data_IF_516328301607
#
_entry.id   IF_516328301607
#
_cell.length_a   1.000
_cell.length_b   1.000
_cell.length_c   1.000
_cell.angle_alpha   90.00
_cell.angle_beta   90.00
_cell.angle_gamma   90.00
#
_symmetry.space_group_name_H-M   'P 1'
#
loop_
_entity.id
_entity.type
_entity.pdbx_description
1 polymer ?
#
# COMPACT_ATOMS: atom_id res chain seq x y z
N UNK A 1 -28.18 10.99 10.56
CA UNK A 1 -27.87 9.75 10.55
C UNK A 1 -26.85 9.20 9.64
N UNK A 2 -25.60 8.98 10.73
CA UNK A 2 -24.52 8.25 10.19
C UNK A 2 -24.27 7.04 9.17
N UNK A 3 -23.99 6.76 8.20
CA UNK A 3 -24.18 5.33 7.83
C UNK A 3 -22.93 4.74 7.39
N UNK A 4 -22.42 3.61 7.85
CA UNK A 4 -21.46 2.88 7.97
C UNK A 4 -21.17 2.36 6.17
N UNK A 5 -19.68 2.48 5.45
CA UNK A 5 -19.58 1.85 5.01
C UNK A 5 -18.69 1.15 4.67
N UNK A 6 -19.17 0.33 4.04
CA UNK A 6 -18.47 -1.03 3.96
C UNK A 6 -17.57 -1.50 3.04
N UNK A 7 -16.17 -2.12 3.75
CA UNK A 7 -14.93 -2.05 2.99
C UNK A 7 -15.09 -2.70 1.73
N UNK A 8 -16.31 -3.10 1.00
CA UNK A 8 -16.46 -3.49 -0.52
C UNK A 8 -16.89 -2.51 -1.39
N UNK A 9 -17.46 -1.45 -1.07
CA UNK A 9 -17.94 -0.47 -1.20
C UNK A 9 -16.60 0.91 -1.58
N UNK A 10 -15.78 0.74 -0.41
CA UNK A 10 -14.57 1.37 -0.67
C UNK A 10 -13.69 1.12 -1.49
N UNK A 11 -13.48 -0.06 -1.74
CA UNK A 11 -12.73 -0.64 -2.38
C UNK A 11 -13.44 -0.76 -4.08
N UNK A 12 -14.29 -0.74 -4.27
CA UNK A 12 -14.83 -0.61 -5.97
C UNK A 12 -14.96 0.81 -5.80
N UNK A 13 -14.85 1.97 -5.02
CA UNK A 13 -14.97 3.14 -5.25
C UNK A 13 -13.28 3.97 -5.40
N UNK A 14 -12.41 3.13 -4.93
CA UNK A 14 -11.07 3.17 -5.05
C UNK A 14 -10.29 2.31 -6.07
N UNK A 15 -10.40 1.54 -6.89
CA UNK A 15 -10.14 0.75 -7.14
C UNK A 15 -9.01 1.32 -8.53
N UNK A 16 -9.48 2.13 -9.53
CA UNK A 16 -8.69 2.31 -10.10
C UNK A 16 -8.39 3.84 -10.00
N UNK A 17 -8.32 4.41 -8.88
CA UNK A 17 -7.86 5.54 -8.70
C UNK A 17 -6.22 5.76 -8.01
N UNK A 18 -6.05 6.65 -8.48
CA UNK A 18 -4.47 6.91 -7.28
C UNK A 18 -4.53 6.90 -6.15
N UNK A 19 -3.98 6.84 -5.18
CA UNK A 19 -3.90 7.55 -3.76
C UNK A 19 -3.10 8.38 -3.75
N UNK A 20 -3.48 9.76 -3.21
CA UNK A 20 -3.24 10.94 -3.00
C UNK A 20 -2.16 11.11 -1.63
N UNK A 21 -2.20 10.01 -1.30
CA UNK A 21 -0.72 9.90 -0.16
C UNK A 21 -1.20 8.37 0.68
N UNK A 22 -0.20 8.09 1.17
CA UNK A 22 -0.01 7.04 2.24
C UNK A 22 0.68 7.54 3.28
N UNK A 23 -0.31 7.23 4.68
CA UNK A 23 -0.02 7.13 5.59
C UNK A 23 0.92 6.11 6.35
N UNK A 24 1.98 6.78 6.86
CA UNK A 24 3.12 5.37 7.73
C UNK A 24 3.12 5.93 8.88
N UNK A 25 3.02 5.13 10.14
CA UNK A 25 3.33 5.26 11.26
C UNK A 25 4.87 5.71 11.34
N UNK A 26 4.81 6.58 12.54
CA UNK A 26 6.30 6.94 13.04
C UNK A 26 6.58 7.08 14.22
N UNK A 27 7.70 6.41 14.56
CA UNK A 27 9.21 6.24 13.82
C UNK A 27 8.73 4.83 13.33
N UNK A 28 8.91 4.52 11.83
CA UNK A 28 9.49 2.87 11.28
C UNK A 28 10.30 2.42 11.96
N UNK A 29 11.15 2.39 12.12
CA UNK A 29 12.56 1.76 13.43
C UNK A 29 11.86 1.71 14.44
N UNK A 30 10.81 1.68 14.77
CA UNK A 30 10.19 1.38 16.32
C UNK A 30 9.01 0.02 16.09
N UNK A 31 8.75 0.00 14.82
CA UNK A 31 7.93 -0.68 14.23
C UNK A 31 8.01 -2.27 14.63
N UNK A 32 7.44 -2.90 15.01
CA UNK A 32 6.99 -4.71 15.44
C UNK A 32 8.02 -5.10 14.00
N UNK A 33 7.10 -4.73 12.97
CA UNK A 33 7.65 -5.61 11.36
C UNK A 33 8.96 -5.36 11.06
N UNK A 34 9.58 -3.97 11.63
CA UNK A 34 11.13 -3.63 10.77
C UNK A 34 11.72 -3.96 12.24
N UNK A 35 11.69 -4.60 13.59
CA UNK A 35 12.14 -4.97 14.71
C UNK A 35 12.24 -6.77 14.09
N UNK A 36 11.56 -7.21 13.38
CA UNK A 36 11.62 -8.42 13.30
C UNK A 36 12.44 -8.52 11.49
N UNK A 37 12.62 -7.91 10.68
CA UNK A 37 13.03 -7.62 9.52
C UNK A 37 14.81 -7.44 9.83
N UNK A 38 14.80 -6.74 10.78
CA UNK A 38 16.55 -6.26 11.49
C UNK A 38 16.63 -7.36 12.16
N UNK A 39 16.14 -8.41 12.56
CA UNK A 39 16.38 -9.74 13.51
C UNK A 39 17.21 -10.48 12.66
N UNK A 40 16.07 -10.71 11.60
CA UNK A 40 16.64 -11.72 10.33
C UNK A 40 17.85 -11.38 9.13
N UNK A 41 17.51 -9.97 9.14
CA UNK A 41 18.29 -9.37 7.63
C UNK A 41 19.49 -8.57 8.12
N UNK A 42 19.87 -8.10 9.53
CA UNK A 42 20.76 -6.83 10.04
C UNK A 42 20.53 -5.75 9.37
N UNK A 43 22.05 -5.50 8.57
CA UNK A 43 22.20 -4.34 7.54
C UNK A 43 21.15 -4.60 6.56
N UNK A 44 20.84 -5.45 5.91
CA UNK A 44 19.87 -5.71 4.42
C UNK A 44 18.42 -4.95 5.13
N UNK A 45 18.18 -5.16 5.83
CA UNK A 45 16.83 -4.20 6.69
C UNK A 45 16.66 -3.26 5.81
N UNK A 46 17.29 -2.59 6.17
CA UNK A 46 17.68 -0.75 5.27
C UNK A 46 17.45 -0.71 3.90
N UNK A 47 17.74 -1.71 3.11
CA UNK A 47 17.30 -1.72 2.11
C UNK A 47 16.16 -2.61 1.74
N UNK A 48 15.94 -3.71 2.38
CA UNK A 48 14.24 -4.09 2.05
C UNK A 48 13.22 -2.96 2.42
N UNK A 49 13.45 -2.30 3.37
CA UNK A 49 12.94 -0.99 3.63
C UNK A 49 12.76 0.12 2.51
N UNK A 50 14.16 0.62 1.92
CA UNK A 50 14.14 0.69 0.80
C UNK A 50 13.02 0.54 -0.17
N UNK A 51 12.93 -0.87 -0.37
CA UNK A 51 12.56 -1.30 -1.69
C UNK A 51 10.68 -1.55 -1.17
N UNK A 52 10.36 -1.61 0.33
CA UNK A 52 9.34 -1.63 0.57
C UNK A 52 8.61 -0.20 0.31
N UNK A 53 9.39 0.66 0.67
CA UNK A 53 9.20 2.25 0.15
C UNK A 53 8.48 2.39 -1.34
N UNK A 54 9.11 1.32 -2.10
CA UNK A 54 8.90 2.15 -3.68
C UNK A 54 7.63 1.34 -3.55
N UNK A 55 7.91 -0.14 -2.77
CA UNK A 55 6.76 -0.74 -3.75
C UNK A 55 5.25 -0.33 -3.10
N UNK A 56 5.13 0.20 -2.17
CA UNK A 56 4.18 0.80 -1.21
C UNK A 56 3.51 2.32 -2.60
N UNK A 57 4.60 2.86 -2.53
CA UNK A 57 4.92 3.96 -4.02
C UNK A 57 4.34 2.87 -5.13
N UNK A 58 4.57 2.15 -5.54
CA UNK A 58 3.60 1.82 -6.92
C UNK A 58 2.23 0.89 -7.01
N UNK A 59 2.08 0.51 -5.48
CA UNK A 59 0.71 0.04 -5.55
C UNK A 59 -0.28 1.03 -5.41
N UNK A 60 -0.10 2.46 -4.80
CA UNK A 60 -0.87 3.34 -5.00
C UNK A 60 -1.68 3.95 -6.20
N UNK A 61 -0.58 3.95 -7.32
CA UNK A 61 -0.88 3.91 -8.13
C UNK A 61 -1.72 2.98 -9.34
N UNK A 62 -1.53 1.62 -8.55
CA UNK A 62 -1.89 0.34 -9.61
C UNK A 62 -3.11 -0.06 -9.42
N UNK A 63 -3.68 -0.56 -10.53
CA UNK A 63 -5.11 -0.52 -10.11
C UNK A 63 -5.36 -1.98 -9.31
N UNK A 64 -6.28 -1.57 -8.36
CA UNK A 64 -6.38 -2.79 -6.76
C UNK A 64 -5.69 -2.55 -5.95
N UNK A 65 -4.24 -1.66 -6.29
CA UNK A 65 -3.70 -1.01 -5.28
C UNK A 65 -3.10 -2.29 -4.60
N UNK A 66 -2.99 -3.59 -5.51
CA UNK A 66 -1.75 -4.47 -5.29
C UNK A 66 -1.09 -4.90 -6.50
N UNK A 67 0.22 -5.54 -6.60
CA UNK A 67 1.12 -5.43 -7.40
C UNK A 67 1.23 -7.07 -7.51
N UNK A 68 1.47 -7.23 -9.22
CA UNK A 68 1.79 -8.71 -9.73
C UNK A 68 3.05 -9.21 -9.18
N UNK A 69 2.72 -10.32 -8.97
CA UNK A 69 4.40 -11.30 -8.19
C UNK A 69 4.81 -11.59 -9.45
N UNK A 70 5.55 -10.95 -9.82
CA UNK A 70 6.37 -11.01 -11.12
C UNK A 70 7.81 -10.62 -10.68
N UNK A 71 8.63 -11.80 -10.61
CA UNK A 71 10.08 -10.72 -10.16
C UNK A 71 10.75 -9.81 -11.14
N UNK A 72 10.62 -10.64 -12.20
CA UNK A 72 10.90 -10.01 -13.35
C UNK A 72 10.73 -8.42 -13.80
N UNK A 73 9.32 -8.40 -13.58
CA UNK A 73 8.24 -7.36 -13.68
C UNK A 73 9.08 -5.96 -12.54
N UNK A 74 9.04 -7.02 -11.41
CA UNK A 74 9.79 -6.04 -9.84
C UNK A 74 11.07 -5.52 -9.83
N UNK A 75 11.72 -6.50 -10.68
CA UNK A 75 13.11 -6.12 -10.83
C UNK A 75 13.31 -4.89 -11.43
N UNK A 76 12.54 -4.96 -12.95
CA UNK A 76 12.59 -3.98 -13.41
C UNK A 76 11.73 -2.25 -12.89
N UNK A 77 11.05 -2.15 -11.86
CA UNK A 77 10.33 -1.48 -11.13
C UNK A 77 11.04 -1.18 -10.18
N UNK A 78 12.01 -2.18 -9.69
CA UNK A 78 12.71 -1.45 -8.55
C UNK A 78 14.40 -1.31 -8.75
N UNK A 79 14.63 -1.87 -10.22
CA UNK A 79 16.46 -1.77 -10.22
C UNK A 79 16.36 -1.31 -11.50
N UNK A 80 15.60 -0.96 -12.34
CA UNK A 80 15.44 -0.94 -13.54
C UNK A 80 16.04 -2.15 -14.70
N UNK A 81 15.88 -3.49 -14.45
CA UNK A 81 16.99 -4.41 -14.51
C UNK A 81 16.38 -5.64 -14.48
N UNK A 82 15.58 -6.49 -15.51
CA UNK A 82 14.63 -7.72 -15.22
C UNK A 82 16.16 -8.57 -14.59
N UNK A 83 17.23 -8.54 -15.27
CA UNK A 83 18.13 -9.48 -14.47
C UNK A 83 18.19 -9.94 -13.16
N UNK A 84 17.59 -8.62 -12.46
CA UNK A 84 17.69 -8.25 -11.09
C UNK A 84 16.37 -9.39 -10.19
N UNK A 85 16.24 -10.24 -10.91
CA UNK A 85 15.13 -10.70 -10.53
C UNK A 85 14.94 -11.74 -9.01
N UNK A 86 16.06 -12.25 -9.01
CA UNK A 86 16.71 -13.63 -8.03
C UNK A 86 16.52 -11.79 -6.47
N UNK A 87 17.05 -10.90 -6.98
CA UNK A 87 17.70 -9.98 -5.77
C UNK A 87 16.04 -9.37 -5.14
N UNK A 88 15.19 -9.05 -6.27
CA UNK A 88 13.95 -8.77 -5.94
C UNK A 88 13.41 -9.58 -5.05
N UNK A 89 13.78 -11.14 -5.56
CA UNK A 89 12.52 -12.00 -4.63
C UNK A 89 13.24 -11.88 -3.36
N UNK A 90 14.54 -11.58 -2.97
CA UNK A 90 14.90 -11.88 -1.82
C UNK A 90 14.65 -10.60 -0.80
N UNK A 91 14.41 -9.45 -1.58
CA UNK A 91 14.17 -8.57 -0.70
C UNK A 91 12.59 -8.45 -0.20
N UNK A 92 11.65 -8.97 -1.48
CA UNK A 92 10.47 -9.53 -1.77
C UNK A 92 10.03 -10.42 0.34
N UNK A 93 10.58 -11.60 -0.48
CA UNK A 93 10.39 -12.84 0.54
C UNK A 93 10.35 -11.94 2.23
N UNK A 94 11.58 -11.60 2.67
CA UNK A 94 12.44 -10.72 3.28
C UNK A 94 11.20 -9.79 4.20
N UNK A 95 10.18 -9.20 3.56
CA UNK A 95 8.91 -8.36 3.68
C UNK A 95 7.71 -9.23 3.81
N UNK A 96 7.66 -9.98 3.30
CA UNK A 96 6.60 -11.18 3.58
C UNK A 96 6.99 -11.67 4.93
N UNK A 97 8.39 -11.93 5.09
CA UNK A 97 8.59 -12.87 6.51
C UNK A 97 8.51 -12.13 7.79
N UNK A 98 8.79 -10.90 7.72
CA UNK A 98 8.60 -9.21 8.50
C UNK A 98 7.05 -9.10 8.44
N UNK A 99 6.28 -9.27 7.74
CA UNK A 99 4.36 -8.93 7.78
C UNK A 99 4.09 -7.51 7.35
N UNK A 100 5.48 -7.20 6.45
CA UNK A 100 5.41 -5.69 5.80
C UNK A 100 4.60 -5.91 4.23
N UNK A 101 4.89 -6.94 3.79
CA UNK A 101 3.95 -7.50 2.32
C UNK A 101 3.13 -8.83 2.74
N UNK A 102 2.27 -9.21 1.25
CA UNK A 102 1.91 -10.42 1.82
C UNK A 102 1.49 -11.11 0.64
N UNK A 103 1.41 -12.45 0.14
CA UNK A 103 1.06 -13.02 -1.08
C UNK A 103 -0.82 -12.96 -0.94
N UNK A 104 -1.36 -12.56 -1.69
CA UNK A 104 -2.94 -13.18 -1.96
C UNK A 104 -2.89 -14.12 -2.62
N UNK A 105 -4.91 -14.72 -2.54
CA UNK A 105 -4.54 -15.85 -2.89
C UNK A 105 -4.65 -15.98 -4.40
N UNK A 106 -5.16 -14.04 -5.26
CA UNK A 106 -5.30 -13.97 -6.87
C UNK A 106 -3.52 -14.46 -7.34
N UNK A 107 -2.70 -14.20 -6.50
CA UNK A 107 -0.92 -14.27 -6.93
C UNK A 107 -0.47 -12.87 -6.70
N UNK A 108 -1.58 -12.17 -6.40
CA UNK A 108 -0.63 -10.36 -5.72
C UNK A 108 0.02 -10.15 -4.78
N UNK A 109 0.75 -9.72 -4.79
CA UNK A 109 1.74 -9.00 -3.75
C UNK A 109 0.76 -7.46 -2.92
N UNK A 110 0.32 -7.56 -1.66
CA UNK A 110 -0.29 -7.03 -1.19
C UNK A 110 0.24 -6.42 0.06
N UNK A 111 0.50 -4.77 -0.03
CA UNK A 111 1.13 -4.17 1.07
C UNK A 111 0.18 -3.29 2.29
N UNK A 112 0.09 -4.08 3.40
CA UNK A 112 -0.77 -3.72 4.65
C UNK A 112 -1.13 -1.90 4.47
N UNK A 113 -0.01 -1.05 4.92
CA UNK A 113 -0.01 0.18 4.73
C UNK A 113 -0.74 0.68 3.32
N UNK A 114 -0.50 0.34 2.31
CA UNK A 114 -1.36 0.29 1.18
C UNK A 114 -2.85 0.46 1.05
N UNK A 115 -3.21 -1.18 1.74
CA UNK A 115 -4.37 -1.64 1.92
C UNK A 115 -5.24 -0.99 2.56
N UNK A 116 -5.00 -0.23 3.80
CA UNK A 116 -5.56 0.33 4.82
C UNK A 116 -5.56 1.51 3.94
N UNK A 117 -4.67 2.55 3.62
CA UNK A 117 -5.22 3.64 2.55
C UNK A 117 -6.47 3.65 1.61
N UNK A 118 -5.67 2.99 0.92
CA UNK A 118 -6.99 2.28 -0.18
C UNK A 118 -8.32 2.22 0.48
N UNK A 119 -8.67 1.27 1.31
CA UNK A 119 -9.70 1.12 2.42
C UNK A 119 -10.41 2.74 2.68
N UNK A 120 -9.68 3.70 3.55
CA UNK A 120 -9.56 4.86 3.84
C UNK A 120 -10.14 6.02 2.66
N UNK A 121 -9.54 5.58 1.84
CA UNK A 121 -9.76 6.83 0.31
C UNK A 121 -11.14 6.14 -0.10
N UNK A 122 -11.10 5.47 -0.14
CA UNK A 122 -12.54 4.61 -1.04
C UNK A 122 -13.56 5.07 -0.02
N UNK A 123 -13.14 5.36 1.61
CA UNK A 123 -14.71 5.33 2.35
C UNK A 123 -14.83 7.13 2.15
N UNK A 124 -13.73 7.55 2.12
CA UNK A 124 -14.17 9.42 1.81
C UNK A 124 -14.25 9.67 0.14
N UNK A 125 -14.00 8.38 -1.00
CA UNK A 125 -14.75 8.67 -1.90
C UNK A 125 -16.62 8.42 -1.98
N UNK A 126 -16.70 7.79 -1.32
CA UNK A 126 -17.97 7.37 -0.98
C UNK A 126 -18.99 8.07 -0.17
N UNK A 127 -18.56 8.24 0.97
CA UNK A 127 -18.57 9.70 1.60
C UNK A 127 -19.13 10.93 1.26
N UNK A 128 -18.16 11.25 0.23
CA UNK A 128 -18.32 12.28 -0.49
C UNK A 128 -19.29 12.17 -1.35
N UNK A 129 -19.51 11.58 -1.91
CA UNK A 129 -20.88 10.88 -3.16
C UNK A 129 -22.65 10.94 -2.44
N UNK A 130 -22.33 10.46 -1.15
CA UNK A 130 -23.53 10.24 -0.69
C UNK A 130 -23.81 11.76 0.07
N UNK A 131 -22.51 12.02 0.12
CA UNK A 131 -22.56 13.20 0.84
C UNK A 131 -23.38 13.74 1.10
N UNK A 132 -23.61 13.36 1.24
CA UNK A 132 -23.93 14.21 1.56
C UNK A 132 -23.98 15.31 2.36
N UNK A 133 -22.85 16.24 2.33
CA UNK A 133 -23.17 17.58 3.21
C UNK A 133 -23.47 18.53 2.06
N UNK A 134 -24.20 19.12 2.44
CA UNK A 134 -24.15 20.44 1.70
C UNK A 134 -23.42 20.84 2.26
N UNK A 135 -21.94 21.32 2.09
CA UNK A 135 -21.49 22.07 2.40
C UNK A 135 -21.40 23.05 1.88
N UNK A 136 -20.66 23.19 1.85
CA UNK A 136 -21.12 24.44 1.51
C UNK A 136 -21.99 24.73 0.99
N UNK A 137 -22.35 24.85 1.35
CA UNK A 137 -22.80 25.58 0.76
C UNK A 137 -23.15 26.27 1.88
N UNK A 138 -22.65 26.47 2.83
CA UNK A 138 -22.53 27.33 3.77
C UNK A 138 -22.10 27.91 3.58
N UNK A 139 -21.57 28.04 3.81
CA UNK A 139 -20.58 28.08 3.95
C UNK A 139 -20.41 28.99 3.58
N UNK A 140 -20.19 29.20 2.99
CA UNK A 140 -19.83 29.79 3.02
C UNK A 140 -19.86 31.10 2.94
N UNK A 141 -20.00 31.01 2.76
CA UNK A 141 -19.55 31.97 2.96
C UNK A 141 -20.07 32.67 3.08
N UNK A 142 -19.50 32.83 2.92
CA UNK A 142 -18.88 33.04 2.95
C UNK A 142 -18.95 33.38 3.08
#
# INVERSE_FOLDING_TARGET
MSRTISEDEAIEAAWSVQLPSLRLNMPLSSSNEFKLLRDVRGDKAYTDMGVWLRLCSLATSYKGHALPLDYEQLAQWLFGNVGKSTIAAEHVNALIAAGLAFLGADGSLYLPAVETEFVRYGKMIVGGTRGGRPRGKKKRRH
#
